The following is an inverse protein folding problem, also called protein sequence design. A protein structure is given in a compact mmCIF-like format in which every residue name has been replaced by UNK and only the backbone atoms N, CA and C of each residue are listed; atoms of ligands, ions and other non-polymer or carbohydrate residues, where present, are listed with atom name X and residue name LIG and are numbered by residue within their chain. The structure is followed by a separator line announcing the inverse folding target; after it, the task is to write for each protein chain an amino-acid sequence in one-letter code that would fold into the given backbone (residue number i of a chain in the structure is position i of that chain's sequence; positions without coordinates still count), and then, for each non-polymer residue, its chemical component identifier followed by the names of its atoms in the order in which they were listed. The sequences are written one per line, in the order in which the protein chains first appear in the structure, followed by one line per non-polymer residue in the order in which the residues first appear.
data_IF_616710174280
#
_entry.id   IF_616710174280
#
_cell.length_a   1.000
_cell.length_b   1.000
_cell.length_c   1.000
_cell.angle_alpha   90.00
_cell.angle_beta   90.00
_cell.angle_gamma   90.00
#
_symmetry.space_group_name_H-M   'P 1'
#
loop_
_entity.id
_entity.type
_entity.pdbx_description
1 polymer ?
#
# COMPACT_ATOMS: atom_id res chain seq x y z
N UNK A 1 -35.08 1.93 -3.67
CA UNK A 1 -33.99 1.73 -2.70
C UNK A 1 -32.75 2.05 -3.62
N UNK A 2 -32.33 3.52 -4.04
CA UNK A 2 -32.00 3.94 -5.39
C UNK A 2 -30.45 3.66 -4.73
N UNK A 3 -29.18 2.57 -5.85
CA UNK A 3 -28.39 2.60 -5.60
C UNK A 3 -27.55 3.86 -5.83
N UNK A 4 -26.62 4.25 -4.95
CA UNK A 4 -25.94 5.53 -4.42
C UNK A 4 -24.81 5.00 -5.07
N UNK A 5 -24.74 4.86 -6.30
CA UNK A 5 -23.87 4.97 -7.04
C UNK A 5 -22.02 6.53 -7.12
N UNK A 6 -22.39 6.81 -5.93
CA UNK A 6 -21.39 7.69 -5.77
C UNK A 6 -20.00 7.73 -6.18
N UNK A 7 -19.50 8.11 -7.07
CA UNK A 7 -17.85 8.64 -7.58
C UNK A 7 -17.09 9.13 -6.09
N UNK A 8 -16.71 7.96 -5.67
CA UNK A 8 -15.45 8.49 -4.34
C UNK A 8 -14.18 9.35 -4.70
N UNK A 9 -14.18 10.59 -4.06
CA UNK A 9 -12.98 11.29 -4.39
C UNK A 9 -12.04 9.89 -4.18
N UNK A 10 -10.31 10.68 -4.94
CA UNK A 10 -9.61 9.63 -5.59
C UNK A 10 -9.37 8.83 -4.12
N UNK A 11 -10.09 7.76 -3.77
CA UNK A 11 -9.59 7.19 -2.88
C UNK A 11 -8.48 6.97 -2.59
N UNK A 12 -7.65 7.12 -1.67
CA UNK A 12 -6.69 5.87 -1.27
C UNK A 12 -6.99 4.24 -0.83
N UNK A 13 -6.62 3.75 -1.87
CA UNK A 13 -7.08 2.00 -2.14
C UNK A 13 -6.53 1.50 -0.66
N UNK A 14 -7.07 1.38 0.30
CA UNK A 14 -6.95 0.76 1.23
C UNK A 14 -5.83 -0.61 0.71
N UNK A 15 -7.02 -1.56 0.12
CA UNK A 15 -6.49 -2.52 -0.47
C UNK A 15 -5.16 -2.91 -1.44
N UNK A 16 -5.33 -1.31 -1.88
CA UNK A 16 -3.46 -1.22 -3.15
C UNK A 16 -2.54 -1.32 -1.89
N UNK A 17 -2.88 -0.06 -0.98
CA UNK A 17 -1.58 -0.55 0.50
C UNK A 17 -1.57 -1.76 1.08
N UNK A 18 -2.58 -2.45 1.52
CA UNK A 18 -2.46 -3.92 2.01
C UNK A 18 -1.69 -5.39 0.68
N UNK A 19 -2.03 -5.07 -0.26
CA UNK A 19 -1.54 -5.30 -1.74
C UNK A 19 0.06 -5.12 -1.82
N UNK A 20 0.14 -4.28 -1.81
CA UNK A 20 1.83 -3.73 -2.01
C UNK A 20 2.34 -3.99 -0.88
N UNK A 21 1.77 -3.85 1.04
CA UNK A 21 2.63 -4.07 1.61
C UNK A 21 3.19 -5.74 1.75
N UNK A 22 2.05 -6.76 1.49
CA UNK A 22 1.81 -8.38 1.10
C UNK A 22 3.18 -8.33 0.03
N UNK A 23 3.56 -7.72 -0.69
CA UNK A 23 4.26 -8.16 -2.13
C UNK A 23 5.74 -7.16 -1.50
N UNK A 24 5.93 -6.37 -1.06
CA UNK A 24 6.73 -5.78 -0.32
C UNK A 24 7.98 -6.46 0.40
N UNK A 25 6.54 -7.65 1.13
CA UNK A 25 7.47 -8.58 2.21
C UNK A 25 7.81 -9.37 1.50
N UNK A 26 7.33 -10.15 0.71
CA UNK A 26 7.95 -11.19 -0.44
C UNK A 26 9.58 -10.97 -1.38
N UNK A 27 9.10 -9.34 -1.63
CA UNK A 27 10.70 -8.61 -1.95
C UNK A 27 11.57 -8.34 -1.31
N UNK A 28 11.49 -8.37 0.04
CA UNK A 28 12.26 -8.15 1.30
C UNK A 28 12.62 -9.12 1.93
N UNK A 29 11.85 -10.98 1.33
CA UNK A 29 12.30 -11.91 2.36
C UNK A 29 13.69 -12.57 0.95
N UNK A 30 13.23 -11.99 -0.12
CA UNK A 30 13.73 -12.21 -1.31
C UNK A 30 15.39 -11.51 -1.33
N UNK A 31 15.57 -10.32 -1.01
CA UNK A 31 16.56 -9.73 -1.12
C UNK A 31 17.31 -10.01 0.27
N UNK A 32 17.06 -10.96 1.24
CA UNK A 32 17.42 -10.84 2.29
C UNK A 32 17.99 -12.40 2.41
N UNK A 33 17.78 -12.85 1.48
CA UNK A 33 18.30 -14.21 1.07
C UNK A 33 19.83 -14.29 -0.31
N UNK A 34 18.99 -12.63 -1.34
CA UNK A 34 20.29 -13.11 -2.12
C UNK A 34 21.43 -12.09 -0.91
N UNK A 35 21.11 -11.27 -0.07
CA UNK A 35 22.20 -10.81 0.88
C UNK A 35 22.74 -12.21 1.72
N UNK A 36 22.48 -12.92 2.30
CA UNK A 36 23.06 -14.33 2.65
C UNK A 36 23.70 -15.02 1.89
N UNK A 37 23.47 -14.85 0.39
CA UNK A 37 24.07 -15.81 -0.61
C UNK A 37 25.49 -14.85 -0.64
N UNK A 38 25.34 -13.54 -0.80
CA UNK A 38 26.54 -12.78 -0.97
C UNK A 38 27.82 -12.95 0.70
N UNK A 39 26.89 -13.21 1.52
CA UNK A 39 27.46 -13.12 2.78
C UNK A 39 28.20 -14.51 3.05
N UNK A 40 27.67 -15.39 2.19
CA UNK A 40 28.28 -16.93 2.22
C UNK A 40 30.09 -17.03 1.63
N UNK A 41 30.11 -15.79 0.70
CA UNK A 41 31.05 -15.54 0.12
C UNK A 41 31.81 -14.61 0.84
N UNK A 42 31.91 -13.82 1.73
CA UNK A 42 31.99 -13.01 2.42
C UNK A 42 33.12 -13.84 3.99
N UNK A 43 32.12 -15.19 4.22
CA UNK A 43 32.61 -15.65 4.73
C UNK A 43 33.66 -16.50 4.58
N UNK A 44 34.14 -16.42 3.05
CA UNK A 44 35.52 -17.30 2.72
C UNK A 44 35.34 -18.84 2.88
N UNK A 45 34.02 -19.23 2.29
CA UNK A 45 33.59 -20.35 2.31
C UNK A 45 34.17 -21.49 1.02
N UNK A 46 35.88 -21.33 0.58
CA UNK A 46 36.45 -22.28 -0.02
C UNK A 46 36.68 -23.67 0.75
N UNK A 47 36.28 -24.38 -0.17
CA UNK A 47 36.89 -25.88 -0.07
C UNK A 47 38.23 -26.38 -0.77
N UNK A 48 39.36 -26.66 -0.16
CA UNK A 48 40.26 -26.87 -0.33
C UNK A 48 40.80 -28.17 -0.39
N UNK A 49 41.63 -29.08 -1.46
CA UNK A 49 42.22 -30.45 -0.76
C UNK A 49 43.43 -30.27 -0.86
N UNK A 50 44.30 -30.91 -0.63
CA UNK A 50 45.77 -31.11 0.30
C UNK A 50 46.00 -32.19 -1.14
N UNK A 51 46.37 -31.89 -2.10
CA UNK A 51 47.11 -33.32 -2.62
C UNK A 51 48.25 -34.06 -2.15
N UNK A 52 49.10 -33.87 -0.83
CA UNK A 52 50.22 -34.39 -0.89
C UNK A 52 49.69 -35.28 0.89
N UNK A 53 48.39 -34.74 1.38
CA UNK A 53 48.55 -35.38 2.74
C UNK A 53 46.61 -35.59 3.20
N UNK A 54 46.28 -37.09 2.43
CA UNK A 54 44.64 -36.98 1.96
C UNK A 54 44.00 -37.19 3.79
N UNK A 55 44.79 -37.01 4.89
CA UNK A 55 44.44 -36.86 6.34
C UNK A 55 44.39 -35.56 6.93
N UNK A 56 44.96 -34.63 6.08
CA UNK A 56 44.87 -33.02 6.45
C UNK A 56 43.59 -32.61 6.86
N UNK A 57 42.61 -32.20 7.96
CA UNK A 57 41.73 -31.24 7.82
C UNK A 57 42.26 -29.48 7.54
N UNK A 58 42.55 -29.65 6.17
CA UNK A 58 42.54 -28.33 5.85
C UNK A 58 41.31 -27.18 5.73
N UNK A 59 40.40 -28.12 5.64
CA UNK A 59 38.94 -27.46 5.68
C UNK A 59 38.46 -27.22 7.09
N UNK A 60 38.93 -27.59 8.14
CA UNK A 60 38.60 -26.79 9.81
C UNK A 60 38.02 -25.61 9.72
N UNK A 61 38.80 -24.83 8.81
CA UNK A 61 38.80 -23.23 9.49
C UNK A 61 37.65 -22.41 8.69
N UNK A 62 37.82 -22.66 7.52
CA UNK A 62 36.56 -22.21 6.49
C UNK A 62 35.81 -22.48 6.39
N UNK A 63 35.68 -23.99 5.95
CA UNK A 63 34.23 -24.55 5.47
C UNK A 63 33.81 -25.12 6.93
N UNK A 64 34.28 -25.63 7.60
CA UNK A 64 33.64 -26.21 9.10
C UNK A 64 33.66 -25.38 9.96
N UNK A 65 34.34 -24.62 10.53
CA UNK A 65 34.37 -23.67 11.57
C UNK A 65 33.71 -22.29 11.11
N UNK A 66 33.88 -22.02 9.96
CA UNK A 66 33.04 -21.05 9.48
C UNK A 66 32.01 -20.60 8.99
N UNK A 67 31.56 -21.99 8.46
CA UNK A 67 29.98 -22.22 7.73
C UNK A 67 28.75 -23.19 8.56
N UNK A 68 29.28 -24.34 8.21
CA UNK A 68 29.20 -25.66 9.02
C UNK A 68 29.53 -25.63 10.38
N UNK A 69 29.32 -24.88 11.08
CA UNK A 69 29.40 -25.25 12.49
C UNK A 69 28.59 -25.11 12.85
N UNK A 70 28.25 -26.02 14.49
CA UNK A 70 26.92 -25.84 15.31
C UNK A 70 27.39 -25.51 16.23
N UNK A 71 28.48 -25.01 16.43
CA UNK A 71 28.50 -23.58 17.59
C UNK A 71 27.80 -22.44 17.34
N UNK A 72 27.45 -22.12 18.44
CA UNK A 72 25.72 -21.25 18.90
C UNK A 72 26.14 -19.88 18.03
N UNK A 73 27.42 -19.73 17.84
CA UNK A 73 28.02 -18.18 17.88
C UNK A 73 27.89 -18.22 16.02
N UNK A 74 28.69 -19.08 15.60
CA UNK A 74 29.10 -19.67 14.25
C UNK A 74 27.30 -19.85 13.07
N UNK A 75 26.68 -20.43 13.80
CA UNK A 75 25.75 -21.02 12.61
C UNK A 75 24.70 -19.85 13.05
N UNK A 76 24.41 -18.98 14.49
CA UNK A 76 23.88 -17.93 14.47
C UNK A 76 23.77 -16.68 13.52
N UNK A 77 25.53 -16.13 13.72
CA UNK A 77 26.16 -15.33 12.68
C UNK A 77 25.72 -15.74 11.34
N UNK A 78 25.74 -17.15 10.47
CA UNK A 78 26.24 -16.99 9.32
C UNK A 78 24.52 -17.57 8.84
N UNK A 79 23.45 -18.14 9.64
CA UNK A 79 22.39 -19.01 9.31
C UNK A 79 21.09 -17.58 8.95
N UNK A 80 21.12 -16.68 10.32
CA UNK A 80 19.99 -15.52 10.83
C UNK A 80 19.85 -15.29 9.53
N UNK A 81 20.51 -14.62 8.71
CA UNK A 81 20.12 -13.99 7.37
C UNK A 81 18.64 -14.88 6.25
N UNK A 82 19.68 -15.96 6.10
CA UNK A 82 18.91 -17.28 5.49
C UNK A 82 17.48 -17.62 6.23
N UNK A 83 17.45 -17.90 7.59
CA UNK A 83 16.63 -18.11 8.57
C UNK A 83 14.91 -17.33 8.12
N UNK A 84 15.81 -15.91 8.63
CA UNK A 84 14.51 -14.97 8.57
C UNK A 84 14.16 -14.33 7.23
N UNK A 85 15.09 -15.16 6.04
CA UNK A 85 14.25 -14.74 4.88
C UNK A 85 13.58 -15.71 3.99
N UNK A 86 13.87 -16.88 4.74
CA UNK A 86 13.26 -18.09 3.86
C UNK A 86 11.78 -18.07 4.81
N UNK A 87 11.97 -17.62 6.41
CA UNK A 87 10.64 -17.50 6.96
C UNK A 87 9.79 -16.42 6.51
N UNK A 88 9.68 -15.59 6.08
CA UNK A 88 9.46 -14.28 5.71
C UNK A 88 9.09 -14.16 4.19
N UNK A 89 9.64 -15.22 3.20
CA UNK A 89 8.76 -15.88 1.68
C UNK A 89 7.55 -16.95 2.27
N UNK A 90 8.12 -18.17 3.40
CA UNK A 90 7.30 -19.12 2.83
C UNK A 90 6.13 -18.86 4.30
N UNK A 91 5.72 -17.69 4.86
CA UNK A 91 4.92 -17.00 5.56
C UNK A 91 3.15 -17.04 4.63
N UNK A 92 3.85 -16.41 3.40
CA UNK A 92 2.94 -16.47 2.27
C UNK A 92 2.55 -17.14 1.53
N UNK A 93 3.16 -18.93 1.59
CA UNK A 93 2.46 -19.85 1.22
C UNK A 93 1.18 -20.83 2.56
N UNK A 94 0.93 -21.13 1.22
CA UNK A 94 -0.55 -21.81 2.00
C UNK A 94 -0.70 -23.30 3.28
N UNK A 95 0.87 -23.65 2.48
CA UNK A 95 1.40 -25.25 3.37
C UNK A 95 2.30 -24.53 4.64
N UNK A 96 2.97 -23.81 4.46
CA UNK A 96 3.45 -23.19 5.47
C UNK A 96 3.08 -21.36 6.16
N UNK A 97 1.67 -21.65 6.73
CA UNK A 97 1.21 -20.44 7.30
C UNK A 97 1.96 -20.16 8.72
N UNK A 98 2.00 -19.55 9.36
CA UNK A 98 2.28 -19.22 10.25
C UNK A 98 1.80 -17.88 11.12
N UNK A 99 0.73 -18.21 11.77
CA UNK A 99 -0.67 -17.46 12.11
C UNK A 99 0.40 -16.41 13.64
N UNK A 100 1.48 -17.21 13.84
CA UNK A 100 2.03 -15.73 15.20
C UNK A 100 2.51 -14.81 14.69
N UNK A 101 2.98 -14.90 13.50
CA UNK A 101 3.33 -13.73 12.42
C UNK A 101 2.41 -12.89 11.39
N UNK A 102 1.49 -13.70 11.12
CA UNK A 102 0.77 -12.72 10.23
C UNK A 102 -0.91 -12.93 10.51
N UNK A 103 -1.20 -12.90 11.55
CA UNK A 103 -2.69 -12.92 12.44
C UNK A 103 -2.93 -11.28 11.88
N UNK A 104 -1.90 -10.58 12.15
CA UNK A 104 -2.02 -9.51 12.33
C UNK A 104 -1.35 -8.11 11.77
N UNK A 105 -1.23 -6.75 11.35
CA UNK A 105 -0.48 -5.95 11.36
C UNK A 105 0.80 -6.00 11.85
N UNK A 106 0.28 -5.50 12.65
CA UNK A 106 1.68 -5.38 13.84
C UNK A 106 2.83 -6.22 14.33
N UNK A 107 2.30 -7.35 14.46
CA UNK A 107 3.47 -8.75 14.66
C UNK A 107 3.89 -8.63 13.31
N UNK A 108 3.08 -8.63 12.18
CA UNK A 108 3.81 -8.67 10.97
C UNK A 108 4.91 -7.19 10.67
N UNK A 109 4.48 -6.07 11.44
CA UNK A 109 5.44 -5.24 11.83
C UNK A 109 6.44 -5.05 12.27
N UNK A 110 6.28 -5.87 13.38
CA UNK A 110 7.24 -6.60 14.18
C UNK A 110 8.06 -7.16 13.98
N UNK A 111 8.02 -8.32 13.35
CA UNK A 111 8.55 -9.24 12.29
C UNK A 111 9.73 -8.50 11.73
N UNK A 112 8.68 -7.89 10.55
CA UNK A 112 9.95 -7.06 9.60
C UNK A 112 11.04 -6.40 10.27
N UNK A 113 10.73 -5.57 11.34
CA UNK A 113 11.77 -5.24 12.13
C UNK A 113 12.52 -6.32 13.00
N UNK A 114 12.35 -6.84 13.12
CA UNK A 114 13.63 -7.96 13.61
C UNK A 114 14.02 -8.46 12.37
N UNK A 115 13.67 -8.46 11.35
CA UNK A 115 14.45 -8.95 10.09
C UNK A 115 15.38 -7.95 9.47
N UNK A 116 15.02 -6.78 9.64
CA UNK A 116 15.79 -5.50 9.52
C UNK A 116 16.87 -5.48 10.31
N UNK A 117 16.78 -5.61 11.57
CA UNK A 117 17.50 -5.15 13.00
C UNK A 117 18.72 -6.70 12.62
N UNK A 118 18.51 -7.88 12.87
CA UNK A 118 18.61 -9.16 12.87
C UNK A 118 19.48 -9.73 11.53
N UNK A 119 18.21 -9.67 10.44
CA UNK A 119 18.88 -10.14 9.38
C UNK A 119 19.44 -9.70 8.26
N UNK A 120 19.44 -8.37 8.41
CA UNK A 120 19.87 -7.62 7.44
C UNK A 120 21.11 -6.03 7.53
N UNK A 121 20.66 -5.65 8.58
CA UNK A 121 21.87 -4.47 8.60
C UNK A 121 23.39 -4.38 9.19
N UNK A 122 23.04 -6.07 10.49
CA UNK A 122 24.78 -6.48 10.33
C UNK A 122 25.16 -6.88 9.38
N UNK A 123 24.64 -7.18 8.80
CA UNK A 123 25.67 -7.98 7.11
C UNK A 123 26.20 -7.35 6.06
N UNK A 124 27.62 -7.49 5.50
CA UNK A 124 27.97 -7.24 4.37
C UNK A 124 27.73 -5.55 4.34
N UNK A 125 28.21 -4.47 5.39
CA UNK A 125 28.22 -3.77 5.20
C UNK A 125 27.19 -2.85 4.63
N UNK A 126 27.28 -2.01 3.37
CA UNK A 126 26.13 -1.04 2.85
C UNK A 126 25.21 -1.70 1.69
N UNK A 127 25.69 -2.99 1.90
CA UNK A 127 24.38 -4.27 0.97
C UNK A 127 23.69 -4.50 2.12
N UNK A 128 23.69 -4.74 3.45
CA UNK A 128 23.13 -4.91 4.75
C UNK A 128 22.29 -3.70 5.00
N UNK A 129 22.64 -2.22 4.71
CA UNK A 129 21.90 -1.18 4.64
C UNK A 129 20.91 -1.24 3.94
N UNK A 130 21.29 -1.30 2.35
CA UNK A 130 20.38 -1.28 1.51
C UNK A 130 19.09 -1.88 1.67
N UNK A 131 19.41 -3.69 1.76
CA UNK A 131 18.57 -4.56 1.89
C UNK A 131 17.63 -4.39 3.59
N UNK A 132 17.88 -3.78 4.42
CA UNK A 132 17.69 -3.46 5.35
C UNK A 132 16.49 -2.15 5.37
N UNK A 133 16.56 -1.29 4.62
CA UNK A 133 16.26 0.02 4.07
C UNK A 133 14.87 -0.50 3.90
N UNK A 134 15.02 -1.01 2.76
CA UNK A 134 13.62 -2.06 1.86
C UNK A 134 13.01 -2.80 3.13
N UNK A 135 13.37 -3.75 4.22
CA UNK A 135 12.62 -4.67 5.72
C UNK A 135 12.14 -3.34 6.05
N UNK A 136 12.71 -1.99 6.38
CA UNK A 136 12.27 -1.28 7.25
C UNK A 136 11.09 -0.36 6.80
N UNK A 137 10.65 -0.43 5.40
CA UNK A 137 10.34 0.37 4.96
C UNK A 137 8.88 -1.23 4.70
N UNK A 138 8.85 -2.25 4.84
CA UNK A 138 7.48 -3.15 4.72
C UNK A 138 7.28 -2.89 6.20
N UNK A 139 8.24 -2.89 7.05
CA UNK A 139 7.69 -2.67 8.97
C UNK A 139 6.92 -1.32 8.87
N UNK A 140 7.42 -0.26 8.28
CA UNK A 140 6.84 0.84 8.09
C UNK A 140 5.75 0.86 7.49
N UNK A 141 5.23 0.22 6.47
CA UNK A 141 4.36 -0.06 5.71
C UNK A 141 2.79 -0.77 6.27
N UNK A 142 3.80 -1.94 7.13
CA UNK A 142 2.63 -2.42 7.87
C UNK A 142 2.43 -1.79 9.21
N UNK A 143 2.60 -1.35 9.79
CA UNK A 143 2.45 -0.15 11.22
C UNK A 143 1.42 0.55 10.61
N UNK A 144 1.88 1.53 9.79
CA UNK A 144 0.47 1.53 8.69
C UNK A 144 -0.96 1.39 8.30
N UNK A 145 -0.47 0.00 7.63
CA UNK A 145 -1.49 -1.02 7.74
C UNK A 145 -2.59 -1.16 9.21
N UNK A 146 -2.24 -1.42 9.76
CA UNK A 146 -2.28 -1.69 11.02
C UNK A 146 -3.67 -0.37 11.57
N UNK A 147 -3.18 0.70 11.59
CA UNK A 147 -4.01 1.72 11.25
C UNK A 147 -5.18 1.68 10.85
N UNK A 148 -5.20 0.87 9.42
CA UNK A 148 -6.45 1.34 8.28
C UNK A 148 -6.99 -0.08 8.16
N UNK A 149 -6.55 -1.19 8.37
CA UNK A 149 -7.47 -2.41 7.59
C UNK A 149 -6.78 -3.44 8.98
N UNK A 150 -7.62 -4.73 9.57
CA UNK A 150 -7.71 -5.52 10.52
C UNK A 150 -7.71 -6.83 10.19
N UNK A 151 -7.30 -7.10 8.71
CA UNK A 151 -7.20 -8.47 8.32
C UNK A 151 -5.71 -9.65 8.13
N UNK A 152 -5.77 -9.92 7.91
CA UNK A 152 -4.35 -10.76 7.60
C UNK A 152 -3.52 -10.34 6.78
N UNK A 153 -2.01 -10.64 7.36
CA UNK A 153 -1.10 -10.24 6.57
C UNK A 153 -0.29 -10.76 5.34
N UNK A 154 -0.31 -12.48 5.41
CA UNK A 154 -0.66 -13.21 4.13
C UNK A 154 -0.81 -13.05 2.90
N UNK A 155 -0.69 -13.50 1.74
CA UNK A 155 -1.12 -13.21 0.71
C UNK A 155 -2.06 -14.42 0.08
N UNK A 156 -2.34 -15.73 0.61
CA UNK A 156 -3.52 -15.97 0.37
C UNK A 156 -5.09 -15.31 1.03
N UNK A 157 -5.98 -16.10 -0.01
CA UNK A 157 -7.45 -15.30 0.19
C UNK A 157 -8.17 -16.05 1.45
N UNK A 158 -8.26 -15.69 2.75
CA UNK A 158 -8.97 -16.07 3.68
C UNK A 158 -10.53 -15.51 3.35
N UNK A 159 -11.74 -16.17 2.88
CA UNK A 159 -12.86 -16.28 3.14
C UNK A 159 -13.52 -15.21 4.32
N UNK A 160 -13.18 -13.94 4.55
CA UNK A 160 -13.43 -13.54 5.93
C UNK A 160 -14.84 -12.70 5.14
N UNK A 161 -16.28 -12.52 5.49
CA UNK A 161 -17.60 -12.25 4.77
C UNK A 161 -17.42 -10.92 5.48
N UNK A 162 -16.97 -9.94 5.67
CA UNK A 162 -17.27 -8.69 6.43
C UNK A 162 -15.65 -7.90 6.03
N UNK A 163 -15.83 -6.55 6.82
CA UNK A 163 -15.45 -5.17 5.87
C UNK A 163 -14.25 -5.34 6.56
N UNK A 164 -13.26 -5.51 6.01
CA UNK A 164 -11.51 -5.56 6.72
C UNK A 164 -11.09 -4.25 7.26
N UNK A 165 -11.81 -2.97 7.14
CA UNK A 165 -11.10 -2.09 7.65
C UNK A 165 -11.41 -1.85 9.24
N UNK A 166 -10.15 -1.16 9.68
CA UNK A 166 -9.93 -0.95 11.31
C UNK A 166 -11.39 0.09 11.54
N UNK A 167 -12.11 -0.37 12.62
CA UNK A 167 -13.25 0.76 13.37
C UNK A 167 -13.31 1.69 13.49
N UNK A 168 -11.98 2.35 13.95
CA UNK A 168 -11.25 3.85 14.27
C UNK A 168 -11.06 4.16 12.72
N UNK A 169 -10.78 3.62 11.71
CA UNK A 169 -10.84 4.02 9.92
C UNK A 169 -12.20 4.58 9.43
N UNK A 170 -12.89 3.47 10.27
CA UNK A 170 -14.34 3.41 9.59
C UNK A 170 -15.13 4.56 10.35
N UNK A 171 -14.52 4.90 11.61
CA UNK A 171 -15.14 6.15 12.53
C UNK A 171 -14.84 7.25 12.02
N UNK A 172 -13.40 7.54 11.76
CA UNK A 172 -12.91 8.99 10.91
C UNK A 172 -13.40 9.19 9.35
N UNK A 173 -13.45 8.27 8.84
CA UNK A 173 -13.99 8.12 7.45
C UNK A 173 -15.29 8.75 7.46
N UNK A 174 -16.42 8.19 8.11
CA UNK A 174 -17.77 8.52 8.78
C UNK A 174 -17.83 10.23 9.02
N UNK A 175 -16.81 10.33 10.07
CA UNK A 175 -16.46 11.88 10.23
C UNK A 175 -16.43 12.97 9.19
N UNK A 176 -15.61 12.04 8.22
CA UNK A 176 -15.19 13.23 7.04
C UNK A 176 -16.33 13.70 6.03
N UNK A 177 -17.18 12.28 6.06
CA UNK A 177 -18.42 12.04 5.13
C UNK A 177 -19.53 13.34 5.62
N UNK A 178 -19.67 13.27 6.86
CA UNK A 178 -20.35 14.21 7.79
C UNK A 178 -19.77 15.51 7.36
N UNK A 179 -18.73 15.64 7.70
CA UNK A 179 -18.15 17.65 7.46
C UNK A 179 -18.66 17.39 6.15
N UNK A 180 -18.10 17.02 5.19
CA UNK A 180 -18.95 17.21 3.50
C UNK A 180 -19.91 17.42 3.38
N UNK A 181 -21.05 16.93 3.86
CA UNK A 181 -22.70 17.09 3.92
C UNK A 181 -22.66 17.91 4.12
N UNK A 182 -22.76 18.44 5.42
CA UNK A 182 -23.27 19.67 6.30
C UNK A 182 -22.48 20.69 4.74
N UNK A 183 -21.47 20.91 5.16
CA UNK A 183 -20.78 21.91 3.91
C UNK A 183 -21.18 22.22 2.28
N UNK A 184 -21.83 20.97 2.09
CA UNK A 184 -22.89 21.04 0.82
C UNK A 184 -23.81 21.72 0.89
N UNK A 185 -24.28 21.47 1.94
CA UNK A 185 -25.62 21.80 2.48
C UNK A 185 -25.99 23.28 2.92
N UNK A 186 -24.52 23.90 3.62
CA UNK A 186 -24.34 25.12 3.81
C UNK A 186 -23.94 25.90 2.65
N UNK A 187 -23.28 25.42 1.25
CA UNK A 187 -23.13 26.00 0.12
C UNK A 187 -24.48 26.34 -0.60
N UNK A 188 -25.17 25.34 -0.69
CA UNK A 188 -26.36 25.14 -1.53
C UNK A 188 -27.37 26.17 -1.11
N UNK A 189 -27.35 26.04 0.57
CA UNK A 189 -28.48 27.03 1.31
C UNK A 189 -27.91 28.40 0.85
N UNK A 190 -26.75 28.89 0.19
CA UNK A 190 -26.48 30.16 0.07
C UNK A 190 -26.29 31.01 -1.46
N UNK A 191 -26.77 30.15 -2.79
CA UNK A 191 -27.08 30.22 -3.90
C UNK A 191 -28.75 30.74 -3.72
N UNK A 192 -29.25 29.87 -3.04
CA UNK A 192 -30.88 29.90 -3.08
C UNK A 192 -31.22 31.50 -2.73
N UNK A 193 -30.36 31.83 -1.56
CA UNK A 193 -30.97 33.17 -1.22
C UNK A 193 -30.43 34.15 -2.31
N UNK A 194 -30.26 34.73 -3.36
CA UNK A 194 -29.57 35.60 -4.16
C UNK A 194 -30.82 35.51 -4.88
N UNK A 195 -31.64 34.61 -5.27
CA UNK A 195 -32.49 34.97 -6.36
C UNK A 195 -34.05 35.08 -5.96
N UNK A 196 -34.14 35.11 -5.02
CA UNK A 196 -35.91 35.14 -4.27
C UNK A 196 -35.65 36.68 -3.53
N UNK A 197 -35.47 37.90 -4.09
CA UNK A 197 -35.63 39.23 -3.63
C UNK A 197 -35.98 40.17 -4.81
N UNK A 198 -36.91 40.36 -5.60
CA UNK A 198 -37.45 41.58 -6.64
C UNK A 198 -38.46 41.41 -7.39
N UNK A 199 -39.76 41.42 -6.70
CA UNK A 199 -41.07 41.76 -6.94
C UNK A 199 -41.95 43.14 -6.72
N UNK A 200 -41.76 43.76 -7.84
CA UNK A 200 -42.12 44.79 -8.31
C UNK A 200 -43.33 44.43 -9.07
N UNK A 201 -44.98 44.62 -9.06
CA UNK A 201 -46.25 45.33 -9.21
C UNK A 201 -46.45 45.79 -10.78
N UNK A 202 -47.05 45.22 -11.62
CA UNK A 202 -47.78 46.24 -12.44
C UNK A 202 -49.14 45.65 -12.63
N UNK A 203 -50.15 46.47 -12.29
CA UNK A 203 -51.77 46.28 -12.63
C UNK A 203 -52.08 46.20 -14.17
N UNK A 204 -53.15 45.34 -14.51
CA UNK A 204 -53.47 45.04 -15.86
C UNK A 204 -54.71 46.02 -16.28
N UNK A 205 -54.75 46.26 -17.92
CA UNK A 205 -55.49 46.73 -19.33
C UNK A 205 -56.04 48.25 -18.80
N UNK A 206 -56.03 48.91 -19.99
CA UNK A 206 -57.34 48.34 -20.55
C UNK A 206 -56.86 48.48 -22.42
N UNK A 207 -57.76 47.79 -23.50
CA UNK A 207 -57.83 48.36 -25.00
C UNK A 207 -58.08 49.35 -25.15
N UNK A 208 -58.04 49.60 -26.87
CA UNK A 208 -58.47 50.53 -27.61
C UNK A 208 -57.84 51.35 -28.37
N UNK A 209 -57.07 51.84 -29.39
CA UNK A 209 -57.78 52.63 -30.73
C UNK A 209 -56.95 52.50 -31.77
N UNK A 210 -57.60 52.35 -32.95
CA UNK A 210 -57.25 52.26 -34.52
C UNK A 210 -56.01 53.37 -34.64
N UNK A 211 -55.55 53.44 -35.92
CA UNK A 211 -55.87 54.24 -37.12
C UNK A 211 -54.23 54.56 -37.57
N UNK A 212 -53.71 54.35 -39.11
CA UNK A 212 -53.35 53.68 -39.86
C UNK A 212 -52.22 53.96 -40.66
N UNK A 213 -52.07 53.18 -41.67
CA UNK A 213 -51.50 53.53 -42.77
C UNK A 213 -50.04 54.12 -43.01
N UNK A 214 -48.99 53.13 -43.31
CA UNK A 214 -47.87 53.50 -44.42
C UNK A 214 -46.84 52.48 -44.80
N UNK A 215 -47.14 51.54 -45.75
CA UNK A 215 -46.42 51.67 -46.89
C UNK A 215 -44.72 51.07 -46.72
N UNK A 216 -44.38 50.27 -47.42
CA UNK A 216 -42.93 50.12 -48.11
C UNK A 216 -41.87 49.62 -47.18
N UNK A 217 -40.82 48.20 -47.42
CA UNK A 217 -40.42 47.66 -48.45
C UNK A 217 -40.37 46.42 -48.61
N UNK A 218 -40.44 45.09 -49.43
CA UNK A 218 -40.08 43.92 -49.74
C UNK A 218 -38.82 44.16 -49.89
N UNK A 219 -37.61 43.37 -49.87
CA UNK A 219 -36.75 42.79 -50.89
C UNK A 219 -35.70 41.79 -50.40
N UNK A 220 -35.26 40.56 -50.97
CA UNK A 220 -35.14 39.45 -50.13
C UNK A 220 -34.22 38.51 -49.62
N UNK A 221 -34.08 37.42 -49.77
CA UNK A 221 -33.60 36.20 -49.32
C UNK A 221 -32.29 36.22 -50.30
N UNK A 222 -30.95 35.39 -50.33
CA UNK A 222 -30.11 35.07 -50.60
C UNK A 222 -29.78 34.15 -49.61
N UNK A 223 -29.59 32.80 -49.03
CA UNK A 223 -29.22 31.03 -50.36
C UNK A 223 -27.75 31.41 -50.73
N UNK A 224 -27.41 30.57 -50.54
CA UNK A 224 -25.58 29.58 -50.68
C UNK A 224 -24.65 30.00 -49.89
N UNK A 225 -24.01 28.83 -49.62
CA UNK A 225 -23.41 28.12 -50.15
C UNK A 225 -21.82 27.39 -49.15
N UNK A 226 -22.37 25.94 -49.14
CA UNK A 226 -20.93 25.19 -48.19
C UNK A 226 -19.46 26.08 -47.61
#
# INVERSE_FOLDING_TARGET
MEDYQGKTPEKFSVNGLVATCKWTSIVSGFFTLVLWVVHCFDLTSSLEYDSRDFFKDVNSRSWRKGVFSLDSDVFCDAWTPFIMGMMTILMHSHKFHMPFITRNWIRFGVWHTLVCLFGNMGYNGLAGMLVGSLTALTAALSFLTFCVHSGPAHLFEESTGGPQVTRFYAAWARRGQSLKSVSLHLTGKRTDKTLASGGDRFPPKPEAAETPGEDLEEVPAKSGDA
#
